data_IF_606743098647
#
_entry.id   IF_606743098647
#
_cell.length_a   1.000
_cell.length_b   1.000
_cell.length_c   1.000
_cell.angle_alpha   90.00
_cell.angle_beta   90.00
_cell.angle_gamma   90.00
#
_symmetry.space_group_name_H-M   'P 1'
#
loop_
_entity.id
_entity.type
_entity.pdbx_description
1 polymer ?
#
# COMPACT_ATOMS: atom_id res chain seq x y z
N UNK A 1 24.34 19.51 15.30
CA UNK A 1 23.02 18.75 14.85
C UNK A 1 22.49 18.41 15.70
N UNK A 2 21.22 18.53 16.18
CA UNK A 2 20.32 18.68 17.17
C UNK A 2 20.21 17.52 17.35
N UNK A 3 20.47 16.38 17.72
CA UNK A 3 20.17 15.40 18.69
C UNK A 3 19.75 15.50 19.77
N UNK A 4 19.64 16.51 20.60
CA UNK A 4 18.60 17.24 21.31
C UNK A 4 16.55 17.06 21.34
N UNK A 5 16.76 17.38 20.28
CA UNK A 5 15.37 17.27 19.57
C UNK A 5 14.53 15.66 19.62
N UNK A 6 15.39 14.87 19.61
CA UNK A 6 14.53 12.94 20.07
C UNK A 6 14.07 13.87 21.59
N UNK A 7 14.82 14.14 22.42
CA UNK A 7 14.64 14.43 23.41
C UNK A 7 14.05 14.94 24.52
N UNK A 8 13.79 16.36 23.68
CA UNK A 8 13.59 17.55 24.68
C UNK A 8 12.24 17.75 24.46
N UNK A 9 11.23 17.93 25.76
CA UNK A 9 10.30 18.16 26.09
C UNK A 9 10.13 19.36 26.69
N UNK A 10 8.91 19.99 26.30
CA UNK A 10 8.61 21.38 26.85
C UNK A 10 7.71 22.34 25.57
N UNK A 11 6.76 23.10 25.79
CA UNK A 11 5.80 23.79 25.17
C UNK A 11 6.78 24.83 24.23
N UNK A 12 6.91 24.84 23.00
CA UNK A 12 6.22 23.93 21.94
C UNK A 12 6.22 22.94 21.17
N UNK A 13 7.73 22.13 22.03
CA UNK A 13 8.49 21.15 20.88
C UNK A 13 7.87 19.64 21.53
N UNK A 14 7.65 18.76 20.44
CA UNK A 14 7.43 17.67 20.92
C UNK A 14 8.62 16.90 20.36
N UNK A 15 9.10 15.90 20.86
CA UNK A 15 10.13 15.04 20.53
C UNK A 15 9.85 13.88 19.64
N UNK A 16 10.98 14.18 19.10
CA UNK A 16 10.91 13.66 17.48
C UNK A 16 10.78 11.95 17.24
N UNK A 17 11.24 11.29 18.78
CA UNK A 17 10.79 9.87 18.88
C UNK A 17 9.22 9.66 19.46
N UNK A 18 8.30 10.68 20.04
CA UNK A 18 7.05 10.57 20.22
C UNK A 18 6.23 10.36 19.17
N UNK A 19 6.83 11.44 18.37
CA UNK A 19 6.49 11.83 16.81
C UNK A 19 6.16 10.01 16.11
N UNK A 20 7.41 9.37 16.29
CA UNK A 20 7.85 8.09 15.54
C UNK A 20 6.63 7.15 16.36
N UNK A 21 6.48 6.97 17.75
CA UNK A 21 5.78 6.16 18.88
C UNK A 21 3.68 6.55 18.06
N UNK A 22 3.54 7.65 17.81
CA UNK A 22 2.31 8.10 17.84
C UNK A 22 2.07 7.91 15.86
N UNK A 23 2.76 8.12 15.14
CA UNK A 23 2.33 6.89 13.61
C UNK A 23 2.46 5.17 13.73
N UNK A 24 3.45 5.04 14.49
CA UNK A 24 3.14 3.84 14.76
C UNK A 24 1.85 3.00 15.43
N UNK A 25 1.39 3.80 16.10
CA UNK A 25 0.53 3.27 17.10
C UNK A 25 -0.63 3.35 16.11
N UNK A 26 -1.06 4.21 15.35
CA UNK A 26 -2.19 5.04 14.59
C UNK A 26 -2.04 3.82 13.44
N UNK A 27 -1.22 3.83 12.42
CA UNK A 27 -0.82 2.92 11.95
C UNK A 27 -1.20 1.56 12.06
N UNK A 28 -0.77 1.17 13.49
CA UNK A 28 -1.13 -0.50 13.52
C UNK A 28 -2.87 -0.92 13.66
N UNK A 29 -3.39 0.66 14.42
CA UNK A 29 -4.79 0.43 13.96
C UNK A 29 -5.44 0.18 12.56
N UNK A 30 -5.14 1.43 12.10
CA UNK A 30 -5.74 1.35 10.56
C UNK A 30 -5.12 -0.23 9.80
N UNK A 31 -4.49 -0.34 9.44
CA UNK A 31 -4.21 -1.65 9.21
C UNK A 31 -4.14 -2.84 9.54
N UNK A 32 -5.03 -3.08 11.03
CA UNK A 32 -5.40 -4.15 12.20
C UNK A 32 -4.22 -4.90 12.20
N UNK A 33 -3.04 -4.75 12.90
CA UNK A 33 -1.77 -4.74 13.08
C UNK A 33 -1.69 -4.23 14.63
N UNK A 34 -0.80 -5.37 15.36
CA UNK A 34 -0.04 -5.13 16.78
C UNK A 34 0.69 -3.71 15.81
N UNK A 35 1.41 -2.66 16.85
CA UNK A 35 2.43 -1.97 16.79
C UNK A 35 3.66 -2.42 17.19
N UNK A 36 4.09 -3.58 17.57
CA UNK A 36 5.72 -4.59 16.93
C UNK A 36 5.60 -4.41 15.42
N UNK A 37 4.85 -4.62 14.92
CA UNK A 37 4.79 -5.09 13.85
C UNK A 37 4.64 -3.96 12.91
N UNK A 38 4.26 -3.02 12.74
CA UNK A 38 4.46 -1.59 12.02
C UNK A 38 5.57 -0.67 12.01
N UNK A 39 5.92 -0.49 11.31
CA UNK A 39 6.84 1.04 11.31
C UNK A 39 6.78 1.82 9.79
N UNK A 40 6.96 3.24 9.98
CA UNK A 40 6.73 4.15 9.29
C UNK A 40 8.26 4.57 8.59
N UNK A 41 8.67 4.19 7.61
CA UNK A 41 10.08 4.51 7.25
C UNK A 41 9.94 4.59 5.70
N UNK A 42 11.15 5.26 4.75
CA UNK A 42 11.45 5.61 3.88
C UNK A 42 10.40 5.70 2.62
N UNK A 43 10.18 4.79 1.83
CA UNK A 43 9.32 5.22 0.48
C UNK A 43 9.00 3.72 0.39
N UNK A 44 7.80 3.59 -0.59
CA UNK A 44 6.73 2.52 -0.83
C UNK A 44 7.93 1.31 -1.21
N UNK A 45 8.38 1.58 -2.33
CA UNK A 45 9.35 0.34 -3.32
C UNK A 45 10.68 0.37 -2.73
N UNK A 46 11.12 1.14 -1.75
CA UNK A 46 12.27 0.96 -1.12
C UNK A 46 12.02 0.21 0.60
N UNK A 47 10.74 0.31 0.86
CA UNK A 47 10.19 -0.68 1.51
C UNK A 47 9.87 -1.93 1.44
N UNK A 48 9.56 -1.88 0.03
CA UNK A 48 9.86 -3.43 -0.72
C UNK A 48 10.73 -4.49 -0.88
N UNK A 49 11.91 -3.95 -1.67
CA UNK A 49 13.28 -4.68 -1.70
C UNK A 49 13.76 -4.52 -0.01
N UNK A 50 13.83 -3.80 0.97
CA UNK A 50 13.99 -4.43 2.23
C UNK A 50 13.52 -5.31 2.58
N UNK A 51 11.88 -5.64 2.25
CA UNK A 51 10.94 -6.96 3.17
C UNK A 51 11.81 -8.17 1.94
N UNK A 52 12.26 -8.04 0.54
CA UNK A 52 11.87 -8.65 -0.22
C UNK A 52 13.98 -9.23 -0.24
N UNK A 53 14.34 -8.55 0.14
CA UNK A 53 15.63 -8.57 0.96
C UNK A 53 15.64 -9.58 2.12
N UNK A 54 14.55 -9.42 3.13
CA UNK A 54 14.72 -9.93 4.32
C UNK A 54 14.05 -11.60 4.15
N UNK A 55 12.66 -11.95 3.22
CA UNK A 55 12.09 -12.65 2.89
C UNK A 55 12.43 -13.42 2.00
N UNK A 56 12.55 -13.11 0.51
CA UNK A 56 12.72 -13.92 -0.15
C UNK A 56 14.25 -14.78 0.08
N UNK A 57 14.56 -15.82 -0.13
CA UNK A 57 15.45 -16.61 0.21
C UNK A 57 15.27 -18.34 -0.49
N UNK A 58 15.38 -18.07 -1.75
CA UNK A 58 15.60 -19.20 -2.81
C UNK A 58 16.21 -19.82 -2.42
N UNK A 59 16.46 -21.11 -3.13
CA UNK A 59 16.36 -22.94 -2.83
C UNK A 59 16.07 -23.31 -4.92
N UNK A 60 17.49 -24.11 -5.32
CA UNK A 60 16.65 -24.27 -6.19
C UNK A 60 15.46 -25.21 -7.20
N UNK A 61 14.71 -25.39 -5.85
CA UNK A 61 13.46 -26.30 -5.72
C UNK A 61 12.41 -24.98 -5.76
N UNK A 62 12.60 -23.96 -5.00
CA UNK A 62 11.81 -22.51 -4.30
C UNK A 62 12.79 -21.50 -4.86
N UNK A 63 12.01 -20.96 -5.68
CA UNK A 63 12.95 -19.72 -6.30
C UNK A 63 11.84 -18.52 -7.16
N UNK A 64 10.40 -19.26 -7.38
CA UNK A 64 9.48 -18.19 -7.76
C UNK A 64 9.07 -17.19 -7.09
N UNK A 65 8.87 -15.76 -7.75
CA UNK A 65 8.30 -14.98 -7.10
C UNK A 65 7.00 -15.18 -7.94
N UNK A 66 5.96 -15.13 -7.66
CA UNK A 66 4.31 -14.83 -8.00
C UNK A 66 4.21 -12.98 -7.79
N UNK A 67 3.42 -12.75 -8.67
CA UNK A 67 2.91 -11.41 -8.96
C UNK A 67 1.39 -11.52 -9.79
N UNK A 68 0.47 -10.29 -9.33
CA UNK A 68 -0.84 -10.59 -10.50
C UNK A 68 -0.33 -9.86 -11.94
N UNK A 69 -1.22 -10.21 -12.51
CA UNK A 69 -1.08 -9.48 -14.02
C UNK A 69 -1.25 -8.14 -13.90
N UNK A 70 -0.32 -7.44 -14.73
CA UNK A 70 0.18 -5.95 -14.72
C UNK A 70 0.00 -5.87 -13.45
N UNK A 71 1.08 -6.24 -12.84
CA UNK A 71 1.70 -5.75 -11.80
C UNK A 71 1.78 -3.99 -11.75
N UNK A 72 1.77 -3.22 -10.35
CA UNK A 72 2.12 -1.67 -11.19
C UNK A 72 3.59 -1.80 -10.88
N UNK A 73 4.21 -1.01 -12.22
CA UNK A 73 6.03 -1.36 -12.74
C UNK A 73 6.49 -1.18 -11.69
N UNK A 74 6.07 -0.49 -10.58
CA UNK A 74 7.66 -0.53 -9.35
C UNK A 74 7.61 -1.49 -9.19
N UNK A 75 6.68 -2.51 -8.55
CA UNK A 75 6.39 -3.50 -7.97
C UNK A 75 6.92 -4.81 -8.97
N UNK A 76 6.69 -4.67 -10.07
CA UNK A 76 7.32 -5.56 -11.60
C UNK A 76 9.17 -5.12 -11.46
N UNK A 77 9.63 -4.41 -11.60
CA UNK A 77 10.95 -3.75 -11.07
C UNK A 77 11.56 -4.28 -10.48
N UNK A 78 10.92 -4.20 -9.16
CA UNK A 78 11.29 -4.97 -7.73
C UNK A 78 11.78 -6.01 -7.79
N UNK A 79 10.79 -6.73 -8.11
CA UNK A 79 10.81 -8.17 -8.34
C UNK A 79 11.60 -8.67 -9.40
N UNK A 80 12.26 -8.24 -10.50
CA UNK A 80 12.67 -8.50 -11.75
C UNK A 80 14.66 -7.96 -11.13
N UNK A 81 14.55 -7.01 -10.49
CA UNK A 81 15.92 -6.88 -9.51
C UNK A 81 16.33 -7.54 -8.65
N UNK A 82 15.31 -7.93 -8.11
CA UNK A 82 15.35 -8.96 -7.05
C UNK A 82 15.54 -10.56 -7.66
N UNK A 83 14.89 -10.82 -8.32
CA UNK A 83 15.40 -11.96 -9.28
C UNK A 83 17.01 -12.11 -9.49
N UNK A 84 16.94 -11.04 -10.41
CA UNK A 84 18.92 -10.81 -10.84
C UNK A 84 19.67 -11.02 -9.91
N UNK A 85 19.62 -10.31 -8.32
CA UNK A 85 20.40 -9.76 -7.65
C UNK A 85 20.83 -11.57 -7.22
N UNK A 86 19.67 -12.38 -7.06
CA UNK A 86 20.16 -13.60 -6.93
C UNK A 86 20.47 -14.63 -7.88
N UNK A 87 20.86 -14.14 -8.70
CA UNK A 87 21.43 -14.69 -10.06
C UNK A 87 19.99 -15.60 -10.85
N UNK A 88 19.35 -15.18 -10.55
CA UNK A 88 17.86 -15.65 -11.56
C UNK A 88 17.36 -15.01 -12.43
N UNK A 89 17.07 -15.44 -13.91
CA UNK A 89 16.30 -14.94 -15.17
C UNK A 89 15.00 -14.53 -14.42
N UNK A 90 14.50 -13.24 -14.74
CA UNK A 90 13.22 -13.22 -14.33
C UNK A 90 12.58 -13.82 -15.24
N UNK A 91 12.13 -13.80 -16.08
CA UNK A 91 11.37 -14.59 -17.31
C UNK A 91 11.16 -15.98 -17.36
N UNK A 92 11.88 -16.79 -15.80
CA UNK A 92 11.65 -18.22 -15.38
C UNK A 92 11.53 -17.76 -13.70
N UNK A 93 11.77 -17.04 -13.57
CA UNK A 93 11.87 -16.70 -11.64
C UNK A 93 10.20 -15.68 -11.26
N UNK A 94 9.76 -15.27 -12.25
CA UNK A 94 8.51 -14.50 -11.72
C UNK A 94 7.65 -15.13 -12.88
N UNK A 95 6.54 -15.46 -11.80
CA UNK A 95 5.01 -15.98 -12.15
C UNK A 95 4.09 -14.58 -12.35
N UNK A 96 3.21 -14.81 -13.12
CA UNK A 96 2.32 -14.37 -13.42
C UNK A 96 0.83 -14.34 -13.45
N UNK A 97 0.08 -14.46 -11.96
CA UNK A 97 -1.08 -14.90 -11.95
C UNK A 97 -1.64 -14.80 -10.76
N UNK A 98 -3.33 -15.26 -11.05
CA UNK A 98 -3.66 -15.09 -9.80
C UNK A 98 -3.46 -15.86 -8.41
N UNK A 99 -3.91 -16.17 -7.28
CA UNK A 99 -3.60 -17.12 -5.71
C UNK A 99 -3.91 -18.15 -6.79
N UNK A 100 -4.39 -18.90 -7.64
CA UNK A 100 -4.54 -20.10 -8.30
C UNK A 100 -3.12 -20.68 -8.98
N UNK A 101 -2.14 -19.89 -9.20
CA UNK A 101 -1.07 -20.13 -9.51
C UNK A 101 0.36 -20.02 -8.48
N UNK A 102 -0.14 -20.27 -7.30
CA UNK A 102 0.72 -20.65 -6.57
C UNK A 102 1.14 -21.69 -6.23
N UNK A 103 2.30 -22.26 -6.88
CA UNK A 103 2.91 -23.66 -6.93
C UNK A 103 4.10 -24.07 -5.77
N UNK A 104 4.57 -25.48 -5.83
CA UNK A 104 5.62 -25.35 -4.62
C UNK A 104 7.21 -25.07 -5.01
N UNK A 105 6.49 -24.54 -5.92
CA UNK A 105 8.18 -24.03 -6.27
C UNK A 105 8.45 -22.56 -6.34
N UNK A 106 7.18 -21.73 -5.58
CA UNK A 106 6.70 -19.95 -5.32
C UNK A 106 7.16 -20.21 -4.00
N UNK A 107 8.84 -19.24 -3.56
CA UNK A 107 9.15 -18.57 -2.46
C UNK A 107 8.28 -17.53 -1.97
N UNK A 108 7.88 -16.76 -2.79
CA UNK A 108 7.28 -15.33 -2.80
C UNK A 108 5.89 -15.12 -3.32
N UNK A 109 4.95 -15.03 -2.72
CA UNK A 109 3.53 -14.03 -3.33
C UNK A 109 3.55 -12.99 -3.04
N UNK A 110 3.97 -11.84 -3.91
CA UNK A 110 3.87 -10.25 -3.70
C UNK A 110 2.45 -10.07 -4.73
N UNK A 111 1.60 -9.78 -4.15
CA UNK A 111 0.50 -9.41 -4.98
C UNK A 111 0.03 -7.53 -4.52
N UNK A 112 -0.41 -6.86 -5.01
CA UNK A 112 -1.15 -5.46 -4.60
C UNK A 112 -2.54 -6.18 -3.70
N UNK A 113 -2.55 -5.56 -2.73
CA UNK A 113 -4.47 -6.18 -2.53
C UNK A 113 -5.57 -5.29 -2.74
N UNK A 114 -5.34 -4.35 -3.46
CA UNK A 114 -6.51 -3.41 -4.55
C UNK A 114 -5.31 -3.25 -5.52
N UNK A 115 -6.17 -3.94 -6.97
CA UNK A 115 -5.18 -3.83 -8.08
C UNK A 115 -5.30 -2.24 -8.36
N UNK A 116 -4.30 -1.52 -8.90
CA UNK A 116 -4.32 -0.24 -9.06
C UNK A 116 -5.09 0.38 -10.56
N UNK A 117 -5.13 -0.45 -11.28
CA UNK A 117 -5.74 -0.12 -12.81
C UNK A 117 -7.39 -0.74 -12.38
N UNK A 118 -7.22 -1.93 -12.60
CA UNK A 118 -8.84 -2.17 -12.29
C UNK A 118 -9.88 -1.99 -11.35
N UNK A 119 -9.05 -1.96 -10.08
CA UNK A 119 -9.65 -1.41 -8.51
C UNK A 119 -10.10 -2.61 -8.11
N UNK A 120 -9.95 -3.47 -8.40
CA UNK A 120 -10.14 -5.22 -7.55
C UNK A 120 -8.81 -5.14 -6.53
N UNK A 121 -10.35 -5.47 -5.64
CA UNK A 121 -9.91 -5.79 -3.82
C UNK A 121 -9.48 -7.32 -3.99
N UNK A 122 -8.68 -8.16 -3.90
CA UNK A 122 -7.96 -9.55 -3.58
C UNK A 122 -8.73 -10.25 -2.15
N UNK A 123 -8.65 -11.26 -2.20
CA UNK A 123 -8.80 -11.36 -0.69
C UNK A 123 -7.64 -11.86 -0.20
N UNK A 124 -7.27 -10.76 0.82
CA UNK A 124 -5.54 -10.92 1.55
C UNK A 124 -5.64 -12.07 2.50
N UNK A 125 -6.42 -12.81 2.69
CA UNK A 125 -6.91 -13.41 3.64
C UNK A 125 -6.63 -15.18 3.03
N UNK A 126 -7.40 -15.50 2.05
CA UNK A 126 -7.86 -16.33 1.10
C UNK A 126 -5.97 -16.13 0.57
N UNK A 127 -5.64 -15.79 -0.40
CA UNK A 127 -4.27 -15.21 -0.66
C UNK A 127 -3.18 -15.99 0.42
N UNK A 128 -3.21 -15.18 1.46
CA UNK A 128 -2.28 -15.61 2.96
C UNK A 128 -2.00 -17.11 2.40
N UNK A 129 -3.32 -17.52 3.23
CA UNK A 129 -3.89 -18.87 3.48
C UNK A 129 -3.22 -19.78 2.56
N UNK A 130 -3.55 -19.71 1.43
CA UNK A 130 -3.15 -20.54 0.16
C UNK A 130 -1.36 -20.57 0.08
N UNK A 131 -1.15 -19.57 0.15
CA UNK A 131 0.42 -19.17 -0.17
C UNK A 131 1.50 -20.19 1.42
N UNK A 132 0.76 -19.69 2.33
CA UNK A 132 1.17 -20.62 3.89
C UNK A 132 0.91 -22.14 3.57
N UNK A 133 -0.33 -22.64 2.95
CA UNK A 133 -0.42 -24.13 2.47
C UNK A 133 0.59 -24.34 1.69
N UNK A 134 1.42 -23.72 1.29
CA UNK A 134 2.34 -24.18 -0.14
C UNK A 134 3.72 -23.65 0.27
N UNK A 135 3.76 -23.33 1.38
CA UNK A 135 5.19 -22.64 2.01
C UNK A 135 5.78 -21.85 1.09
N UNK A 136 4.67 -21.00 0.57
CA UNK A 136 5.28 -19.36 -0.14
C UNK A 136 5.07 -19.09 0.98
N UNK A 137 5.68 -17.57 1.06
CA UNK A 137 6.00 -15.92 1.97
C UNK A 137 4.37 -15.39 1.17
N UNK A 138 3.87 -14.61 2.36
CA UNK A 138 2.78 -14.07 1.56
C UNK A 138 3.10 -12.41 1.89
N UNK A 139 3.39 -11.66 0.97
CA UNK A 139 3.36 -10.34 0.75
C UNK A 139 2.61 -9.47 0.21
N UNK A 140 2.76 -8.63 0.77
CA UNK A 140 1.56 -6.99 0.05
C UNK A 140 1.55 -5.89 -0.11
N UNK A 141 1.63 -5.74 -2.18
CA UNK A 141 1.85 -4.09 -1.66
C UNK A 141 -0.15 -3.53 -1.41
N UNK A 142 0.05 -2.49 -0.48
CA UNK A 142 -1.61 -2.09 -0.19
C UNK A 142 -1.53 -0.37 -0.23
N UNK A 143 -0.77 0.02 -1.38
CA UNK A 143 -0.46 1.18 -1.77
C UNK A 143 -2.04 1.77 -1.66
N UNK A 144 -3.18 1.16 -2.69
CA UNK A 144 -4.47 1.22 -2.99
C UNK A 144 -5.33 0.82 -1.83
N UNK A 145 -4.67 -0.06 -0.84
CA UNK A 145 -5.65 -0.55 0.42
C UNK A 145 -5.64 0.34 1.22
N UNK A 146 -4.54 0.98 1.68
CA UNK A 146 -4.23 1.26 3.24
C UNK A 146 -5.22 2.81 3.29
N UNK A 147 -6.05 3.06 4.38
CA UNK A 147 -6.89 4.38 4.36
C UNK A 147 -8.24 4.14 3.12
N UNK A 148 -8.69 3.26 2.40
CA UNK A 148 -9.61 3.04 1.54
C UNK A 148 -10.43 1.45 2.17
N UNK A 149 -9.33 0.36 1.79
CA UNK A 149 -10.17 -0.77 2.71
C UNK A 149 -10.04 -1.13 4.02
N UNK A 150 -10.85 -1.95 4.73
CA UNK A 150 -10.78 -2.16 5.95
C UNK A 150 -9.97 -3.81 6.05
N UNK A 151 -8.75 -3.08 6.87
CA UNK A 151 -7.44 -4.38 6.73
C UNK A 151 -7.59 -4.90 8.14
N UNK A 152 -6.63 -6.23 8.04
CA UNK A 152 -7.03 -7.22 9.25
C UNK A 152 -5.31 -8.09 8.83
N UNK A 153 -4.16 -7.00 8.84
CA UNK A 153 -3.15 -7.85 8.92
C UNK A 153 -2.49 -8.74 9.74
N UNK A 154 -2.74 -8.63 10.55
CA UNK A 154 -2.24 -9.87 11.97
C UNK A 154 -3.56 -10.67 11.89
N UNK A 155 -4.36 -11.00 11.72
CA UNK A 155 -5.72 -11.68 12.00
C UNK A 155 -5.88 -12.09 10.85
N UNK A 156 -5.77 -12.10 9.31
CA UNK A 156 -5.42 -12.25 7.95
C UNK A 156 -3.85 -13.08 7.90
N UNK A 157 -3.31 -13.35 8.92
CA UNK A 157 -1.85 -14.13 8.65
C UNK A 157 -0.86 -14.09 7.75
N UNK A 158 -1.07 -12.58 7.44
CA UNK A 158 -0.21 -12.13 6.33
C UNK A 158 1.63 -11.97 6.61
N UNK A 159 2.57 -12.35 5.96
CA UNK A 159 3.87 -12.45 6.50
C UNK A 159 4.44 -10.77 6.56
N UNK A 160 4.30 -9.97 5.35
CA UNK A 160 4.82 -8.72 4.95
C UNK A 160 3.78 -8.15 4.44
N UNK A 161 3.80 -6.78 4.81
CA UNK A 161 3.13 -5.98 3.59
C UNK A 161 3.70 -4.25 3.73
N UNK A 162 3.51 -3.65 2.88
CA UNK A 162 4.30 -2.39 2.63
C UNK A 162 2.97 -1.56 2.02
N UNK A 163 2.98 -0.18 2.25
CA UNK A 163 2.24 1.15 1.23
C UNK A 163 2.97 2.27 1.40
N UNK A 164 2.13 3.25 0.32
CA UNK A 164 2.38 4.65 0.80
C UNK A 164 1.39 5.35 1.47
N UNK A 165 2.18 6.34 2.14
CA UNK A 165 1.36 7.05 2.53
C UNK A 165 0.59 8.96 1.84
N UNK A 166 1.24 8.90 0.53
CA UNK A 166 0.45 10.05 -0.38
C UNK A 166 -0.52 9.78 -1.19
N UNK A 167 -1.19 8.54 -0.95
CA UNK A 167 -2.50 8.79 -1.91
C UNK A 167 -3.82 8.84 -0.50
N UNK A 168 -4.74 7.48 -0.13
CA UNK A 168 -6.05 7.49 0.63
C UNK A 168 -5.42 8.33 1.96
N UNK A 169 -3.97 7.87 2.18
CA UNK A 169 -3.68 8.19 4.17
C UNK A 169 -3.29 10.17 3.67
N UNK A 170 -2.97 10.30 2.80
CA UNK A 170 -3.17 11.99 2.90
C UNK A 170 -1.95 12.80 2.99
N UNK A 171 -0.76 11.89 3.53
CA UNK A 171 0.30 12.51 3.96
C UNK A 171 1.24 13.89 3.48
N UNK A 172 1.14 13.98 2.32
CA UNK A 172 1.63 14.89 0.89
C UNK A 172 2.31 14.38 0.38
N UNK A 173 2.97 14.96 -1.02
CA UNK A 173 3.71 14.78 -2.01
C UNK A 173 4.90 13.41 -1.42
N UNK A 174 4.92 12.49 -1.97
CA UNK A 174 6.02 11.56 -1.40
C UNK A 174 6.29 11.04 -0.18
N UNK A 175 5.31 11.21 0.69
CA UNK A 175 5.09 11.07 2.51
C UNK A 175 5.84 9.32 2.67
N UNK A 176 6.27 9.17 4.11
CA UNK A 176 6.77 8.06 4.52
C UNK A 176 5.97 7.32 3.83
N UNK A 177 6.64 5.97 3.84
CA UNK A 177 6.05 4.87 3.21
C UNK A 177 5.76 4.13 4.77
N UNK A 178 5.13 2.92 4.89
CA UNK A 178 5.24 1.90 5.83
C UNK A 178 5.68 0.59 5.61
N UNK A 179 5.73 0.03 6.77
CA UNK A 179 5.98 -1.62 6.63
C UNK A 179 5.23 -2.13 7.43
N UNK A 180 4.95 -3.80 7.25
CA UNK A 180 4.71 -4.62 8.03
C UNK A 180 4.95 -5.73 7.82
N UNK A 181 5.51 -6.36 9.51
CA UNK A 181 5.89 -7.76 9.25
C UNK A 181 5.27 -8.51 10.71
N UNK A 182 4.58 -9.32 10.27
CA UNK A 182 4.03 -10.53 11.57
C UNK A 182 4.91 -10.78 12.62
N UNK A 183 4.47 -10.35 13.60
CA UNK A 183 5.36 -11.10 15.12
C UNK A 183 5.44 -12.70 15.31
N UNK A 184 5.13 -13.08 14.15
CA UNK A 184 5.25 -14.91 14.19
C UNK A 184 7.46 -14.86 13.68
N UNK A 185 7.64 -13.41 12.95
CA UNK A 185 8.70 -13.70 12.23
C UNK A 185 9.88 -12.88 13.28
N UNK A 186 10.80 -13.59 13.47
CA UNK A 186 11.71 -13.76 14.49
C UNK A 186 12.73 -12.50 13.59
N UNK A 187 12.97 -11.34 13.11
CA UNK A 187 13.54 -10.08 12.81
C UNK A 187 14.82 -10.30 13.25
N UNK A 188 15.44 -10.44 13.90
CA UNK A 188 16.62 -10.55 14.18
C UNK A 188 17.47 -11.77 13.61
N UNK A 189 16.73 -13.56 13.56
CA UNK A 189 17.46 -13.69 12.63
C UNK A 189 17.10 -13.80 11.21
N UNK A 190 16.91 -12.70 10.97
CA UNK A 190 16.27 -12.67 9.46
C UNK A 190 17.61 -12.59 9.03
N UNK A 191 18.45 -13.45 8.36
CA UNK A 191 20.00 -12.90 7.78
C UNK A 191 20.30 -11.91 6.60
N UNK A 192 19.42 -12.09 5.77
CA UNK A 192 19.45 -11.12 4.32
C UNK A 192 18.83 -9.62 4.80
N UNK A 193 18.51 -9.69 5.83
CA UNK A 193 18.03 -8.09 6.14
C UNK A 193 19.03 -7.03 6.45
N UNK A 194 18.93 -6.02 6.06
CA UNK A 194 19.86 -4.76 5.51
C UNK A 194 19.36 -3.86 6.97
N UNK A 195 20.51 -3.93 7.99
CA UNK A 195 20.56 -3.32 8.83
C UNK A 195 21.31 -2.16 9.15
N UNK A 196 21.08 -1.43 10.02
CA UNK A 196 21.56 0.36 10.01
C UNK A 196 21.31 0.88 11.66
N UNK A 197 21.82 1.83 11.86
CA UNK A 197 21.98 2.16 13.05
C UNK A 197 20.49 2.59 13.64
N UNK A 198 19.83 3.37 13.17
CA UNK A 198 18.19 3.29 13.69
C UNK A 198 17.52 2.25 14.30
N UNK A 199 17.97 0.99 13.59
CA UNK A 199 16.91 -0.47 14.18
C UNK A 199 17.77 -0.87 15.13
N UNK A 200 18.88 0.11 15.80
CA UNK A 200 19.34 -0.75 17.22
C UNK A 200 18.60 -0.03 18.28
N UNK A 201 18.35 -0.82 19.33
CA UNK A 201 17.37 -0.98 20.50
C UNK A 201 17.75 1.13 20.96
N UNK A 202 16.65 1.48 21.12
CA UNK A 202 17.02 2.86 21.63
C UNK A 202 17.51 3.46 22.56
N UNK A 203 17.47 2.68 23.38
CA UNK A 203 18.37 2.69 24.98
C UNK A 203 19.78 2.55 24.48
N UNK A 204 20.29 2.08 23.96
CA UNK A 204 22.04 1.66 23.97
C UNK A 204 22.21 2.41 22.34
N UNK A 205 21.29 3.25 21.45
CA UNK A 205 21.57 3.46 20.06
C UNK A 205 22.93 4.52 19.94
N UNK A 206 23.46 5.56 20.91
CA UNK A 206 23.69 6.84 21.07
C UNK A 206 25.07 6.55 21.92
N UNK A 207 25.21 4.64 22.52
CA UNK A 207 26.48 4.10 22.96
C UNK A 207 27.23 3.92 21.68
N UNK A 208 26.85 3.88 20.14
CA UNK A 208 27.69 3.85 19.21
C UNK A 208 28.34 2.49 19.12
N UNK A 209 27.96 1.24 19.78
CA UNK A 209 29.03 0.46 19.66
C UNK A 209 28.79 -0.53 18.45
N UNK A 210 29.78 -1.17 18.54
CA UNK A 210 30.19 -1.78 16.94
C UNK A 210 29.51 -2.99 17.02
N UNK A 211 28.50 -3.61 17.63
CA UNK A 211 27.72 -4.68 17.95
C UNK A 211 26.23 -4.43 17.71
N UNK A 212 25.58 -4.44 16.85
CA UNK A 212 24.31 -4.32 16.36
C UNK A 212 23.15 -5.00 17.01
N UNK A 213 22.46 -4.13 17.91
CA UNK A 213 21.63 -4.71 18.93
C UNK A 213 19.91 -4.46 18.57
N UNK A 214 19.72 -5.07 18.11
CA UNK A 214 18.01 -5.17 17.22
C UNK A 214 16.78 -4.22 18.11
N UNK A 215 16.29 -3.53 18.03
CA UNK A 215 14.88 -3.13 18.38
C UNK A 215 13.90 -4.64 18.05
N UNK A 216 12.81 -4.88 19.13
CA UNK A 216 11.98 -5.63 18.51
C UNK A 216 11.32 -5.50 17.51
N UNK A 217 10.90 -6.69 16.85
CA UNK A 217 9.77 -6.45 16.08
C UNK A 217 9.96 -5.48 14.39
N UNK A 218 9.68 -5.01 13.53
CA UNK A 218 9.67 -4.85 12.33
C UNK A 218 10.58 -3.43 12.84
N UNK A 219 10.61 -2.64 13.34
CA UNK A 219 11.48 -1.61 13.96
C UNK A 219 13.11 -1.74 13.91
N UNK A 220 13.29 -3.20 14.51
CA UNK A 220 15.20 -3.77 13.70
C UNK A 220 15.37 -3.46 12.45
N UNK A 221 14.10 -3.29 11.36
CA UNK A 221 14.32 -3.04 10.18
C UNK A 221 14.86 -1.38 9.50
N UNK A 222 14.86 -0.75 10.83
CA UNK A 222 15.06 0.36 10.33
C UNK A 222 16.70 0.74 10.13
N UNK A 223 16.72 1.59 9.30
CA UNK A 223 18.14 1.70 8.42
C UNK A 223 18.66 2.98 9.36
N UNK A 224 17.84 4.13 9.26
CA UNK A 224 18.21 5.44 9.01
C UNK A 224 17.73 6.64 10.17
N UNK A 225 18.02 7.76 10.65
CA UNK A 225 17.12 8.47 11.79
C UNK A 225 16.22 8.80 10.31
N UNK A 226 14.49 9.00 10.75
CA UNK A 226 13.39 9.11 9.88
C UNK A 226 13.56 10.72 9.73
N UNK A 227 13.21 11.22 8.24
CA UNK A 227 13.15 12.32 8.04
C UNK A 227 12.15 13.26 9.39
N UNK A 228 11.90 13.92 10.21
CA UNK A 228 10.96 14.54 10.93
C UNK A 228 9.69 14.91 10.69
N UNK A 229 10.09 15.89 9.18
CA UNK A 229 8.72 17.27 8.97
C UNK A 229 8.00 16.06 7.87
N UNK A 230 8.64 15.22 7.06
CA UNK A 230 7.37 13.85 6.76
C UNK A 230 6.82 13.36 8.01
N UNK A 231 7.55 13.15 8.97
CA UNK A 231 7.14 12.27 9.95
C UNK A 231 5.37 12.96 10.59
N UNK A 232 5.99 14.59 10.83
CA UNK A 232 4.40 15.04 11.38
C UNK A 232 3.52 15.36 10.06
N UNK A 233 3.96 15.61 8.73
CA UNK A 233 3.08 15.51 8.10
C UNK A 233 1.89 14.10 7.83
N UNK A 234 3.03 13.26 8.06
CA UNK A 234 2.16 11.64 8.27
C UNK A 234 1.34 11.39 9.55
N UNK A 235 1.65 12.05 10.61
CA UNK A 235 0.64 11.74 11.65
C UNK A 235 -0.20 12.78 11.99
N UNK A 236 -0.43 13.85 11.40
CA UNK A 236 -1.45 14.94 11.29
C UNK A 236 -2.47 14.45 10.37
N UNK A 237 -2.15 13.68 9.59
CA UNK A 237 -2.89 12.58 8.79
C UNK A 237 -3.68 11.78 8.72
N UNK A 238 -2.76 10.76 10.18
CA UNK A 238 -3.34 9.86 10.76
C UNK A 238 -4.18 10.02 11.92
N UNK A 239 -3.73 10.68 11.96
CA UNK A 239 -5.29 11.68 13.18
C UNK A 239 -6.27 11.44 12.52
N UNK A 240 -6.51 11.97 11.62
CA UNK A 240 -8.02 12.14 10.88
C UNK A 240 -8.49 10.80 11.21
N UNK A 241 -7.58 9.98 10.18
CA UNK A 241 -8.45 8.68 10.01
C UNK A 241 -8.77 8.06 11.01
N UNK A 242 -7.55 7.86 12.07
CA UNK A 242 -7.70 7.18 13.47
C UNK A 242 -9.31 8.07 14.39
N UNK A 243 -9.36 9.34 14.07
CA UNK A 243 -10.62 10.21 14.67
C UNK A 243 -12.11 9.59 13.87
N UNK A 244 -12.35 9.00 12.19
CA UNK A 244 -12.98 9.28 11.93
C UNK A 244 -13.06 7.79 12.12
N UNK A 245 -12.24 6.36 12.16
CA UNK A 245 -12.24 5.23 12.01
C UNK A 245 -12.83 4.43 10.64
N UNK A 246 -11.85 3.43 10.63
CA UNK A 246 -11.65 3.03 8.80
C UNK A 246 -13.63 2.34 8.44
N UNK A 247 -13.97 1.84 9.30
CA UNK A 247 -15.73 1.40 9.33
C UNK A 247 -16.23 2.22 8.90
N UNK A 248 -16.19 3.63 9.07
CA UNK A 248 -17.07 4.59 9.13
C UNK A 248 -16.53 5.02 7.76
N UNK A 249 -15.06 4.93 7.21
CA UNK A 249 -14.38 5.77 6.05
C UNK A 249 -14.69 4.59 4.91
N UNK A 250 -14.57 3.46 4.72
CA UNK A 250 -15.93 2.02 4.35
C UNK A 250 -16.95 1.96 3.77
N UNK A 251 -17.70 2.34 5.09
CA UNK A 251 -19.55 2.87 5.16
C UNK A 251 -19.50 4.11 3.75
N UNK A 252 -19.11 4.92 3.76
CA UNK A 252 -19.12 6.05 2.86
C UNK A 252 -18.58 5.65 1.79
N UNK A 253 -17.64 5.32 1.66
CA UNK A 253 -16.97 4.84 0.08
C UNK A 253 -17.89 4.16 -0.25
N UNK A 254 -18.45 2.81 0.24
CA UNK A 254 -19.62 2.27 -0.40
C UNK A 254 -20.60 3.50 -0.77
N UNK A 255 -21.12 3.56 -0.35
CA UNK A 255 -21.95 4.91 -0.42
C UNK A 255 -22.29 5.39 -1.98
N UNK A 256 -20.77 6.66 -1.72
CA UNK A 256 -20.57 7.14 -2.65
C UNK A 256 -20.27 6.50 -3.88
N UNK A 257 -19.75 5.10 -4.14
CA UNK A 257 -19.35 4.07 -5.07
C UNK A 257 -20.69 3.88 -5.76
N UNK A 258 -21.21 3.18 -4.71
CA UNK A 258 -22.83 2.90 -5.91
C UNK A 258 -23.77 3.89 -5.91
N UNK A 259 -23.34 5.33 -5.43
CA UNK A 259 -23.73 6.38 -6.21
C UNK A 259 -23.56 6.66 -7.25
N UNK A 260 -22.06 6.73 -7.18
CA UNK A 260 -21.43 6.91 -8.82
C UNK A 260 -21.90 5.72 -9.94
N UNK A 261 -22.05 4.24 -9.41
CA UNK A 261 -22.23 3.44 -10.17
C UNK A 261 -23.47 3.44 -10.75
N UNK A 262 -24.55 4.05 -10.26
CA UNK A 262 -25.80 3.99 -10.47
C UNK A 262 -26.09 5.52 -11.83
N UNK A 263 -25.19 6.30 -10.92
CA UNK A 263 -25.62 7.35 -12.45
C UNK A 263 -24.76 7.56 -13.35
N UNK A 264 -23.63 6.50 -13.51
CA UNK A 264 -22.82 6.13 -14.54
C UNK A 264 -23.85 5.80 -15.93
N UNK A 265 -24.28 4.46 -15.18
CA UNK A 265 -24.97 3.74 -15.98
C UNK A 265 -26.63 4.64 -16.84
N UNK A 266 -26.86 5.34 -15.59
CA UNK A 266 -27.85 6.30 -16.07
C UNK A 266 -27.96 6.87 -17.48
N UNK A 267 -26.71 8.00 -16.96
CA UNK A 267 -26.11 9.41 -18.00
C UNK A 267 -25.68 8.26 -19.17
N UNK A 268 -24.41 7.70 -19.20
CA UNK A 268 -23.99 6.62 -20.19
C UNK A 268 -24.59 5.44 -20.64
N UNK A 269 -25.29 4.83 -20.01
CA UNK A 269 -25.78 3.83 -20.93
C UNK A 269 -24.53 2.83 -21.31
N UNK A 270 -24.61 2.27 -22.36
CA UNK A 270 -23.58 1.09 -22.92
C UNK A 270 -22.11 1.54 -23.80
N UNK A 271 -22.49 3.11 -23.36
CA UNK A 271 -20.81 3.65 -23.75
C UNK A 271 -19.84 3.63 -23.00
N UNK A 272 -19.96 2.68 -21.90
CA UNK A 272 -18.83 2.16 -21.37
C UNK A 272 -18.55 0.86 -21.01
N UNK A 273 -17.67 0.50 -20.59
CA UNK A 273 -17.93 -1.03 -19.89
C UNK A 273 -16.86 -0.76 -18.41
N UNK A 274 -17.80 -1.36 -17.31
CA UNK A 274 -17.21 -1.31 -15.85
C UNK A 274 -15.75 -2.63 -15.96
N UNK A 275 -14.86 -1.91 -15.76
CA UNK A 275 -13.27 -2.67 -15.32
C UNK A 275 -13.67 -3.83 -13.91
N UNK A 276 -13.71 -2.23 -12.98
CA UNK A 276 -14.18 -2.74 -11.56
C UNK A 276 -15.01 -3.20 -11.16
N UNK A 277 -14.81 -4.66 -10.28
CA UNK A 277 -15.67 -5.81 -10.21
C UNK A 277 -17.17 -5.00 -9.28
N UNK A 278 -18.09 -5.77 -9.96
CA UNK A 278 -19.34 -5.03 -9.63
C UNK A 278 -19.99 -5.34 -8.20
N UNK A 279 -19.45 -6.79 -7.84
CA UNK A 279 -19.17 -6.92 -5.96
C UNK A 279 -18.87 -5.73 -5.28
N UNK A 280 -19.37 -5.16 -4.63
CA UNK A 280 -18.74 -4.07 -3.23
C UNK A 280 -18.22 -4.23 -2.51
N UNK A 281 -17.92 -5.70 -2.61
CA UNK A 281 -16.69 -6.31 -1.65
C UNK A 281 -15.66 -6.54 -2.13
N UNK A 282 -15.56 -6.62 -3.26
CA UNK A 282 -14.23 -6.71 -4.58
C UNK A 282 -13.75 -5.60 -4.83
N UNK A 283 -13.73 -4.39 -4.10
CA UNK A 283 -13.25 -3.15 -4.66
C UNK A 283 -13.68 -2.02 -3.52
N UNK A 284 -12.43 -1.47 -4.15
CA UNK A 284 -12.05 -0.04 -2.96
C UNK A 284 -12.93 1.35 -3.53
N UNK A 285 -12.71 2.54 -3.30
CA UNK A 285 -13.31 3.44 -3.46
C UNK A 285 -13.06 3.57 -5.19
N UNK A 286 -11.98 3.44 -5.96
CA UNK A 286 -11.75 3.53 -7.16
C UNK A 286 -12.81 2.79 -7.69
N UNK A 287 -13.19 3.58 -9.00
CA UNK A 287 -14.06 3.04 -10.28
C UNK A 287 -13.39 3.00 -11.40
N UNK A 288 -12.98 1.88 -12.84
CA UNK A 288 -12.56 2.14 -13.81
C UNK A 288 -13.48 2.09 -15.01
N UNK A 289 -13.06 3.09 -15.83
CA UNK A 289 -14.02 2.73 -16.87
C UNK A 289 -13.33 3.05 -18.03
N UNK A 290 -13.91 1.97 -18.87
CA UNK A 290 -13.43 1.19 -20.43
C UNK A 290 -13.98 1.85 -21.43
N UNK A 291 -13.98 2.74 -22.17
CA UNK A 291 -14.38 3.21 -23.47
C UNK A 291 -13.96 2.73 -24.33
N UNK A 292 -14.93 2.19 -25.29
CA UNK A 292 -15.00 1.64 -26.44
C UNK A 292 -15.42 2.36 -27.74
N UNK A 293 -15.03 1.97 -28.97
CA UNK A 293 -13.57 1.52 -29.27
C UNK A 293 -12.39 2.04 -28.73
N UNK A 294 -11.69 1.42 -28.43
CA UNK A 294 -9.98 1.51 -27.96
C UNK A 294 -9.24 2.78 -28.19
N UNK A 295 -9.61 3.58 -29.82
CA UNK A 295 -9.53 5.07 -30.23
C UNK A 295 -10.47 6.08 -29.73
N UNK A 296 -11.59 5.66 -28.75
CA UNK A 296 -12.42 6.68 -28.16
C UNK A 296 -11.55 8.10 -27.41
N UNK A 297 -11.92 8.97 -28.01
CA UNK A 297 -11.09 10.18 -27.23
C UNK A 297 -11.15 10.38 -26.03
N UNK A 298 -10.42 9.90 -25.21
CA UNK A 298 -10.70 10.15 -23.53
C UNK A 298 -9.71 11.32 -23.07
N UNK A 299 -9.12 11.86 -24.12
CA UNK A 299 -7.88 12.99 -23.61
C UNK A 299 -9.08 14.27 -23.88
N UNK A 300 -10.08 13.86 -24.92
CA UNK A 300 -11.25 15.17 -25.11
C UNK A 300 -11.83 15.61 -23.88
N UNK A 301 -12.53 13.98 -23.23
CA UNK A 301 -13.36 13.35 -21.87
C UNK A 301 -12.14 14.59 -20.82
N UNK A 302 -11.22 14.32 -20.62
CA UNK A 302 -10.52 14.76 -19.40
C UNK A 302 -10.00 16.08 -19.89
N UNK A 303 -9.87 16.49 -20.79
CA UNK A 303 -9.80 17.98 -21.09
C UNK A 303 -11.07 18.99 -20.78
N UNK A 304 -12.38 18.36 -21.20
CA UNK A 304 -13.65 18.81 -20.86
C UNK A 304 -14.01 18.78 -19.41
N UNK A 305 -13.39 17.78 -18.39
CA UNK A 305 -13.47 17.42 -17.06
C UNK A 305 -12.18 18.74 -16.48
N UNK A 306 -11.15 18.81 -17.51
CA UNK A 306 -10.27 19.69 -16.05
C UNK A 306 -10.44 20.87 -16.53
N UNK A 307 -11.24 21.43 -17.55
CA UNK A 307 -11.85 22.77 -17.73
C UNK A 307 -12.86 23.28 -16.75
N UNK A 308 -13.71 21.90 -16.24
CA UNK A 308 -14.40 22.28 -15.09
C UNK A 308 -14.00 21.90 -13.69
N UNK A 309 -12.63 21.99 -13.44
CA UNK A 309 -12.08 21.73 -12.33
C UNK A 309 -11.83 20.33 -11.88
N UNK A 310 -12.69 19.46 -12.48
CA UNK A 310 -12.35 18.04 -12.32
C UNK A 310 -11.20 17.09 -12.59
N UNK A 311 -10.73 16.70 -11.40
CA UNK A 311 -9.56 15.71 -11.71
C UNK A 311 -9.76 14.31 -11.12
N UNK A 312 -9.18 13.40 -12.61
CA UNK A 312 -9.15 12.14 -12.45
C UNK A 312 -8.41 11.72 -13.29
N UNK A 313 -7.90 10.44 -13.44
CA UNK A 313 -6.65 9.60 -14.05
C UNK A 313 -6.66 9.20 -14.80
N UNK A 314 -6.50 9.13 -16.00
CA UNK A 314 -6.29 8.61 -17.50
C UNK A 314 -5.63 7.65 -17.63
N UNK A 315 -5.67 6.93 -17.81
CA UNK A 315 -5.14 5.70 -18.24
C UNK A 315 -5.05 5.20 -19.92
N UNK A 316 -4.55 6.04 -20.28
CA UNK A 316 -4.59 5.38 -22.21
C UNK A 316 -4.20 3.99 -22.61
N UNK A 317 -5.12 3.03 -23.40
CA UNK A 317 -5.68 4.37 -24.84
C UNK A 317 -6.90 5.15 -23.77
N UNK A 318 -7.75 4.44 -23.59
CA UNK A 318 -9.30 5.06 -23.54
C UNK A 318 -9.66 4.32 -21.73
N UNK A 319 -9.14 4.31 -20.80
CA UNK A 319 -9.30 4.27 -19.70
C UNK A 319 -9.60 5.46 -18.89
N UNK A 320 -10.72 5.89 -17.76
CA UNK A 320 -10.71 6.91 -16.83
C UNK A 320 -11.10 6.02 -15.65
N UNK A 321 -9.94 6.38 -14.44
CA UNK A 321 -10.10 6.07 -12.98
C UNK A 321 -10.83 7.08 -12.14
N UNK A 322 -11.34 6.99 -11.74
CA UNK A 322 -12.10 7.73 -10.59
C UNK A 322 -12.79 7.35 -9.17
N UNK A 323 -12.02 7.93 -8.20
CA UNK A 323 -11.99 7.50 -7.01
C UNK A 323 -12.53 8.20 -5.98
N UNK A 324 -13.68 8.60 -5.51
CA UNK A 324 -14.31 9.44 -4.56
C UNK A 324 -13.35 9.03 -2.96
N UNK A 325 -12.95 9.75 -2.91
CA UNK A 325 -11.95 9.60 -1.28
C UNK A 325 -13.10 10.11 -0.50
N UNK A 326 -13.57 8.97 0.62
CA UNK A 326 -14.59 9.27 2.18
C UNK A 326 -14.72 10.75 2.91
N UNK A 327 -13.59 10.85 2.87
CA UNK A 327 -12.82 11.81 3.90
C UNK A 327 -13.18 13.19 3.21
N UNK A 328 -13.40 13.30 2.33
CA UNK A 328 -13.53 14.80 1.68
C UNK A 328 -14.88 15.30 0.34
N UNK A 329 -14.65 13.87 -0.35
CA UNK A 329 -15.64 14.14 -1.25
C UNK A 329 -16.90 13.78 -0.86
N UNK A 330 -18.40 14.37 -1.48
CA UNK A 330 -19.64 14.37 -0.95
C UNK A 330 -20.97 13.75 -2.18
N UNK A 331 -21.58 13.85 -2.28
CA UNK A 331 -22.83 12.94 -2.95
C UNK A 331 -22.81 14.13 -4.18
N UNK A 332 -22.76 15.15 -4.23
CA UNK A 332 -22.68 16.85 -4.78
C UNK A 332 -21.48 16.65 -5.82
N UNK A 333 -20.27 16.07 -4.94
CA UNK A 333 -18.97 15.61 -6.08
C UNK A 333 -19.65 14.51 -7.30
N UNK A 334 -20.10 13.74 -7.01
CA UNK A 334 -20.53 12.49 -7.77
C UNK A 334 -21.84 13.18 -8.71
N UNK A 335 -22.38 13.78 -8.09
CA UNK A 335 -23.66 14.36 -9.33
C UNK A 335 -23.01 15.40 -10.49
N UNK A 336 -22.08 16.20 -9.80
CA UNK A 336 -21.63 17.13 -10.51
C UNK A 336 -20.91 16.44 -11.50
N UNK A 337 -19.55 15.31 -11.07
CA UNK A 337 -18.76 14.55 -11.97
C UNK A 337 -19.75 13.97 -13.19
N UNK A 338 -20.53 12.85 -13.01
CA UNK A 338 -21.62 12.33 -13.91
C UNK A 338 -22.41 13.29 -14.82
N UNK A 339 -23.01 14.43 -14.19
CA UNK A 339 -23.20 15.45 -15.13
C UNK A 339 -21.96 16.04 -16.03
N UNK A 340 -20.92 16.19 -15.74
CA UNK A 340 -19.77 17.03 -16.69
C UNK A 340 -19.23 15.63 -17.58
N UNK A 341 -19.41 14.22 -17.01
CA UNK A 341 -18.82 13.13 -17.99
C UNK A 341 -19.80 13.20 -19.10
N UNK A 342 -21.20 13.67 -19.03
CA UNK A 342 -22.21 13.20 -20.05
C UNK A 342 -22.25 14.15 -21.07
N UNK A 343 -21.70 15.89 -20.47
CA UNK A 343 -21.92 16.61 -21.93
C UNK A 343 -20.80 16.33 -22.84
#
# INVERSE_FOLDING_TARGET
MGVEGHFLQGPPSVPWWTIEDETRSMMAEIVGAREDEVVCMNSLTVNLHLLLAAFYRPTPERFKILIEPNAFPSDEYAVQSCAKHHGYDPDVAIVRGDAGAIGDDVAVVLISAVQYYTGEFFDVRAVAARARARGAVAGFDLAHAVGNVELHLHDDDVDFAVWCSYKYLNAGPGGLAGAFVHSRHDVEAMDGALRGWWGNARSSRFEMRPTFDPQPGVAGLQLSNPPTIPMLALRDALQIHVKVGMPKIRAKSRELTARLETLLRQALGDNFAMLTPEDPNKRGAQLSLLFEPPDFDVDAIHDHLRKHHIFVDVRRPNVIRVAPAPLYNTLDDIQTFVSRLEE
#
